data_IF_869293971332
#
_entry.id   IF_869293971332
#
_cell.length_a   1.000
_cell.length_b   1.000
_cell.length_c   1.000
_cell.angle_alpha   90.00
_cell.angle_beta   90.00
_cell.angle_gamma   90.00
#
_symmetry.space_group_name_H-M   'P 1'
#
loop_
_entity.id
_entity.type
_entity.pdbx_description
1 polymer ?
#
# COMPACT_ATOMS: atom_id res chain seq x y z
N UNK A 1 35.09 -18.28 75.49
CA UNK A 1 34.10 -19.24 74.46
C UNK A 1 32.50 -18.36 73.83
N UNK A 2 32.30 -17.04 74.06
CA UNK A 2 31.31 -16.96 73.35
C UNK A 2 31.24 -16.47 71.77
N UNK A 3 32.54 -15.61 71.31
CA UNK A 3 33.24 -15.09 70.82
C UNK A 3 33.31 -15.34 69.09
N UNK A 4 33.34 -16.86 69.32
CA UNK A 4 33.70 -17.52 67.99
C UNK A 4 32.02 -17.71 67.24
N UNK A 5 31.29 -18.32 68.10
CA UNK A 5 29.54 -18.83 67.64
C UNK A 5 28.60 -18.00 66.90
N UNK A 6 29.14 -16.74 67.43
CA UNK A 6 28.55 -15.40 66.32
C UNK A 6 29.19 -15.48 65.10
N UNK A 7 30.43 -15.38 64.82
CA UNK A 7 31.74 -15.30 63.73
C UNK A 7 31.33 -16.56 62.87
N UNK A 8 30.49 -17.66 63.10
CA UNK A 8 29.94 -18.76 62.46
C UNK A 8 28.63 -18.45 61.97
N UNK A 9 27.81 -17.99 62.82
CA UNK A 9 26.49 -17.82 62.22
C UNK A 9 26.67 -16.88 61.18
N UNK A 10 26.79 -15.94 61.35
CA UNK A 10 27.33 -14.65 60.30
C UNK A 10 28.13 -15.07 59.08
N UNK A 11 28.83 -16.48 59.01
CA UNK A 11 29.34 -16.53 57.74
C UNK A 11 28.45 -17.56 56.86
N UNK A 12 27.33 -18.46 57.82
CA UNK A 12 26.78 -18.96 57.07
C UNK A 12 25.30 -18.08 57.01
N UNK A 13 24.78 -17.29 57.40
CA UNK A 13 24.06 -16.21 56.81
C UNK A 13 24.52 -15.64 55.60
N UNK A 14 25.56 -15.10 55.26
CA UNK A 14 26.33 -14.43 54.51
C UNK A 14 26.68 -15.83 53.24
N UNK A 15 27.06 -17.39 53.37
CA UNK A 15 26.70 -18.08 52.11
C UNK A 15 25.66 -18.38 51.34
N UNK A 16 24.03 -18.61 52.65
CA UNK A 16 22.98 -18.78 52.32
C UNK A 16 22.68 -17.66 51.51
N UNK A 17 22.54 -16.48 51.87
CA UNK A 17 21.88 -14.94 51.35
C UNK A 17 23.01 -15.35 49.16
N UNK A 18 24.37 -15.58 49.34
CA UNK A 18 25.02 -15.44 48.26
C UNK A 18 24.22 -16.48 47.05
N UNK A 19 23.99 -17.98 48.02
CA UNK A 19 23.17 -19.01 47.15
C UNK A 19 22.25 -18.61 46.60
N UNK A 20 21.02 -18.04 47.51
CA UNK A 20 20.20 -17.22 46.76
C UNK A 20 20.00 -16.35 46.09
N UNK A 21 20.55 -15.68 46.06
CA UNK A 21 20.98 -14.92 44.83
C UNK A 21 21.66 -15.08 43.71
N UNK A 22 22.35 -16.12 43.57
CA UNK A 22 22.92 -17.01 42.56
C UNK A 22 21.67 -17.64 41.85
N UNK A 23 20.79 -18.34 42.77
CA UNK A 23 19.43 -18.96 42.30
C UNK A 23 18.65 -18.05 41.50
N UNK A 24 18.81 -16.96 42.48
CA UNK A 24 17.38 -16.02 41.91
C UNK A 24 18.15 -15.41 40.72
N UNK A 25 19.32 -15.15 40.14
CA UNK A 25 20.11 -14.85 39.25
C UNK A 25 20.35 -15.45 37.97
N UNK A 26 19.69 -17.23 38.12
CA UNK A 26 19.97 -17.88 36.94
C UNK A 26 18.48 -18.31 36.46
N UNK A 27 17.48 -18.02 38.02
CA UNK A 27 15.81 -18.07 37.33
C UNK A 27 15.62 -16.45 36.52
N UNK A 28 16.05 -15.77 36.81
CA UNK A 28 15.95 -14.41 36.01
C UNK A 28 16.29 -14.87 34.56
N UNK A 29 17.26 -15.20 34.55
CA UNK A 29 18.31 -15.48 33.03
C UNK A 29 17.91 -16.24 32.05
N UNK A 30 17.08 -17.39 32.98
CA UNK A 30 16.33 -18.56 32.17
C UNK A 30 15.06 -17.69 31.62
N UNK A 31 14.31 -17.15 32.44
CA UNK A 31 13.32 -16.32 32.39
C UNK A 31 13.06 -15.43 31.50
N UNK A 32 14.28 -15.03 31.18
CA UNK A 32 14.48 -13.64 29.99
C UNK A 32 14.71 -14.30 28.69
N UNK A 33 15.43 -15.44 28.69
CA UNK A 33 16.09 -16.23 27.36
C UNK A 33 14.70 -16.64 26.85
N UNK A 34 14.07 -17.04 28.18
CA UNK A 34 12.75 -17.89 27.74
C UNK A 34 11.74 -17.05 26.85
N UNK A 35 11.65 -15.35 27.53
CA UNK A 35 10.52 -14.80 26.65
C UNK A 35 11.24 -14.02 25.72
N UNK A 36 12.58 -14.22 25.46
CA UNK A 36 13.70 -13.90 24.39
C UNK A 36 13.04 -14.73 23.04
N UNK A 37 12.83 -15.94 23.57
CA UNK A 37 12.44 -17.51 22.37
C UNK A 37 11.03 -17.12 22.21
N UNK A 38 9.82 -17.06 23.00
CA UNK A 38 8.87 -16.32 22.23
C UNK A 38 8.44 -15.57 21.40
N UNK A 39 9.20 -14.06 21.94
CA UNK A 39 8.75 -13.35 20.92
C UNK A 39 10.00 -13.15 19.42
N UNK A 40 10.68 -14.56 19.64
CA UNK A 40 11.49 -14.57 18.19
C UNK A 40 10.91 -15.20 17.42
N UNK A 41 9.93 -16.15 18.48
CA UNK A 41 8.98 -17.67 17.38
C UNK A 41 7.90 -16.83 17.11
N UNK A 42 7.16 -15.88 17.86
CA UNK A 42 6.16 -15.46 17.50
C UNK A 42 6.21 -14.34 16.65
N UNK A 43 7.58 -13.67 16.18
CA UNK A 43 7.76 -12.73 15.19
C UNK A 43 7.95 -13.58 13.66
N UNK A 44 8.68 -14.54 14.22
CA UNK A 44 8.96 -16.02 12.98
C UNK A 44 7.56 -16.67 12.59
N UNK A 45 6.33 -16.77 13.41
CA UNK A 45 5.41 -17.45 12.75
C UNK A 45 4.15 -16.27 12.31
N UNK A 46 4.37 -14.66 12.83
CA UNK A 46 4.17 -14.14 12.05
C UNK A 46 4.38 -13.08 10.66
N UNK A 47 5.70 -13.20 10.71
CA UNK A 47 6.12 -13.30 8.87
C UNK A 47 6.16 -14.50 8.26
N UNK A 48 5.63 -15.24 8.82
CA UNK A 48 5.84 -16.23 7.77
C UNK A 48 4.02 -16.42 7.29
N UNK A 49 3.01 -16.19 8.31
CA UNK A 49 1.84 -15.93 8.29
C UNK A 49 1.71 -14.63 6.95
N UNK A 50 1.94 -13.50 7.34
CA UNK A 50 1.88 -12.40 5.96
C UNK A 50 2.50 -13.17 4.82
N UNK A 51 3.74 -13.95 4.70
CA UNK A 51 4.07 -14.06 3.23
C UNK A 51 3.65 -15.50 2.84
N UNK A 52 2.70 -15.66 3.34
CA UNK A 52 1.82 -17.22 3.28
C UNK A 52 0.85 -16.32 2.29
N UNK A 53 0.01 -15.37 3.17
CA UNK A 53 -0.85 -14.56 2.25
C UNK A 53 -0.40 -13.99 1.06
N UNK A 54 0.40 -13.16 1.06
CA UNK A 54 1.39 -12.23 -0.01
C UNK A 54 1.58 -13.20 -0.95
N UNK A 55 2.11 -14.45 -0.78
CA UNK A 55 2.64 -15.80 -2.25
C UNK A 55 1.37 -15.84 -2.32
N UNK A 56 0.32 -16.53 -1.60
CA UNK A 56 -1.20 -17.05 -2.26
C UNK A 56 -1.86 -15.91 -3.12
N UNK A 57 -2.01 -15.17 -2.37
CA UNK A 57 -2.49 -14.20 -3.67
C UNK A 57 -2.12 -13.14 -4.73
N UNK A 58 -0.79 -13.04 -4.75
CA UNK A 58 0.34 -13.20 -5.62
C UNK A 58 -0.11 -14.00 -7.04
N UNK A 59 0.32 -15.26 -6.49
CA UNK A 59 0.06 -16.65 -7.02
C UNK A 59 -1.69 -16.59 -7.74
N UNK A 60 -2.52 -16.26 -7.35
CA UNK A 60 -4.08 -16.03 -8.32
C UNK A 60 -4.11 -14.94 -9.29
N UNK A 61 -3.17 -13.87 -8.76
CA UNK A 61 -3.51 -13.00 -9.77
C UNK A 61 -2.91 -13.94 -11.13
N UNK A 62 -1.55 -14.35 -11.24
CA UNK A 62 -0.99 -15.19 -11.98
C UNK A 62 -1.77 -16.41 -13.18
N UNK A 63 -2.80 -16.99 -11.99
CA UNK A 63 -3.50 -18.19 -12.10
C UNK A 63 -4.42 -17.96 -12.74
N UNK A 64 -5.12 -16.53 -12.92
CA UNK A 64 -6.42 -15.88 -13.06
C UNK A 64 -6.60 -15.51 -14.79
N UNK A 65 -7.08 -16.15 -15.26
CA UNK A 65 -6.88 -15.63 -17.08
C UNK A 65 -7.16 -14.20 -17.10
N UNK A 66 -8.38 -13.61 -15.78
CA UNK A 66 -8.80 -12.22 -16.34
C UNK A 66 -7.87 -11.15 -15.54
N UNK A 67 -6.50 -11.16 -15.19
CA UNK A 67 -5.27 -11.20 -15.16
C UNK A 67 -4.80 -10.38 -16.19
N UNK A 68 -4.60 -11.52 -17.01
CA UNK A 68 -3.76 -11.10 -18.34
C UNK A 68 -4.98 -10.14 -19.17
N UNK A 69 -6.37 -10.47 -19.30
CA UNK A 69 -6.49 -9.31 -19.81
C UNK A 69 -7.24 -8.10 -19.49
N UNK A 70 -6.39 -8.30 -18.13
CA UNK A 70 -6.35 -6.51 -17.47
C UNK A 70 -5.53 -6.16 -17.85
N UNK A 71 -4.04 -6.67 -17.77
CA UNK A 71 -2.93 -6.56 -18.34
C UNK A 71 -2.45 -5.78 -19.80
N UNK A 72 -3.51 -6.68 -20.42
CA UNK A 72 -3.56 -6.49 -21.97
C UNK A 72 -4.42 -5.29 -22.59
N UNK A 73 -5.63 -5.02 -21.57
CA UNK A 73 -6.11 -3.91 -21.57
C UNK A 73 -6.12 -2.16 -21.28
N UNK A 74 -4.78 -2.75 -20.39
CA UNK A 74 -4.22 -1.44 -19.74
C UNK A 74 -2.82 -0.72 -20.66
N UNK A 75 -2.46 -2.15 -21.15
CA UNK A 75 -1.08 -1.93 -21.91
C UNK A 75 -1.37 -1.24 -23.41
N UNK A 76 -2.67 -1.48 -24.31
CA UNK A 76 -3.52 -1.35 -25.24
C UNK A 76 -3.76 0.42 -24.63
N UNK A 77 -4.63 0.44 -24.14
CA UNK A 77 -5.00 2.09 -23.47
C UNK A 77 -3.91 2.75 -23.51
N UNK A 78 -2.96 2.32 -22.24
CA UNK A 78 -1.52 2.98 -22.22
C UNK A 78 -1.17 3.45 -23.49
N UNK A 79 -0.84 2.41 -24.68
CA UNK A 79 -0.54 2.68 -25.87
C UNK A 79 -1.17 3.62 -26.88
N UNK A 80 -2.27 3.39 -26.67
CA UNK A 80 -3.32 4.29 -27.58
C UNK A 80 -3.52 5.41 -27.50
N UNK A 81 -3.70 5.81 -25.95
CA UNK A 81 -4.03 7.44 -25.74
C UNK A 81 -2.80 8.25 -26.20
N UNK A 82 -1.12 7.46 -25.55
CA UNK A 82 -0.49 8.22 -25.61
C UNK A 82 -0.21 8.27 -26.91
N UNK A 83 -0.01 7.88 -28.31
CA UNK A 83 -0.14 7.60 -29.83
C UNK A 83 -1.25 8.88 -30.17
N UNK A 84 -2.48 8.61 -29.53
CA UNK A 84 -3.57 9.52 -30.11
C UNK A 84 -3.24 10.67 -30.09
N UNK A 85 -2.87 11.40 -28.36
CA UNK A 85 -2.69 12.18 -27.70
C UNK A 85 -1.62 13.76 -28.24
N UNK A 86 -1.09 13.34 -29.39
CA UNK A 86 -0.01 14.17 -30.28
C UNK A 86 1.25 13.63 -30.11
N UNK A 87 1.80 12.77 -29.62
CA UNK A 87 3.05 12.07 -28.91
C UNK A 87 4.11 12.56 -29.79
N UNK A 88 3.73 12.20 -31.69
CA UNK A 88 4.39 12.25 -32.81
C UNK A 88 4.66 14.03 -33.33
N UNK A 89 3.54 14.03 -32.87
CA UNK A 89 3.12 15.81 -33.11
C UNK A 89 3.72 17.02 -32.66
N UNK A 90 4.42 16.63 -31.42
CA UNK A 90 5.11 17.27 -30.39
C UNK A 90 6.49 17.52 -30.81
N UNK A 91 7.15 16.60 -31.59
CA UNK A 91 8.13 16.39 -32.01
C UNK A 91 9.19 16.39 -30.67
N UNK A 92 9.32 16.02 -30.02
CA UNK A 92 9.95 15.99 -28.51
C UNK A 92 9.86 14.59 -28.13
N UNK A 93 11.31 13.83 -27.88
CA UNK A 93 11.33 12.76 -27.15
C UNK A 93 11.01 12.91 -25.74
N UNK A 94 9.90 12.89 -25.41
CA UNK A 94 9.16 12.53 -24.09
C UNK A 94 8.30 11.95 -23.71
N UNK A 95 8.00 11.34 -22.83
CA UNK A 95 7.16 10.32 -22.14
C UNK A 95 5.93 11.45 -21.33
N UNK A 96 5.80 12.91 -21.04
CA UNK A 96 4.85 13.31 -20.76
C UNK A 96 3.56 13.32 -20.85
N UNK A 97 2.94 12.70 -22.01
CA UNK A 97 1.76 12.51 -23.22
C UNK A 97 1.25 11.55 -22.14
N UNK A 98 2.20 10.49 -22.08
CA UNK A 98 2.47 9.14 -21.67
C UNK A 98 1.39 9.25 -19.78
N UNK A 99 2.47 9.93 -19.06
CA UNK A 99 2.29 10.05 -17.99
C UNK A 99 0.72 11.19 -17.23
N UNK A 100 1.02 12.21 -18.68
CA UNK A 100 -0.60 12.54 -17.74
C UNK A 100 -1.84 12.00 -18.31
N UNK A 101 -1.86 10.59 -18.73
CA UNK A 101 -2.94 10.03 -19.56
C UNK A 101 -3.02 8.96 -18.35
N UNK A 102 -1.73 8.92 -17.50
CA UNK A 102 -2.09 7.42 -16.49
C UNK A 102 -3.40 7.42 -15.18
N UNK A 103 -3.23 8.83 -14.81
CA UNK A 103 -4.33 9.62 -14.37
C UNK A 103 -5.73 8.69 -14.29
N UNK A 104 -5.86 9.04 -15.64
CA UNK A 104 -7.48 8.83 -16.15
C UNK A 104 -7.71 7.50 -16.50
N UNK A 105 -7.11 6.70 -16.62
CA UNK A 105 -6.54 5.11 -16.86
C UNK A 105 -6.20 4.37 -15.66
N UNK A 106 -5.78 4.78 -14.51
CA UNK A 106 -5.52 3.97 -13.03
C UNK A 106 -7.41 4.60 -12.68
N UNK A 107 -7.94 5.60 -12.53
CA UNK A 107 -9.51 5.72 -12.46
C UNK A 107 -10.16 4.16 -12.76
N UNK A 108 -10.13 4.03 -13.69
CA UNK A 108 -10.51 2.49 -14.26
C UNK A 108 -10.23 1.28 -13.75
N UNK A 109 -8.93 1.25 -14.29
CA UNK A 109 -7.87 -0.19 -14.03
C UNK A 109 -7.39 -0.33 -12.52
N UNK A 110 -7.57 0.38 -11.87
CA UNK A 110 -7.07 0.22 -10.42
C UNK A 110 -7.93 -0.36 -10.22
N UNK A 111 -9.06 -0.17 -9.20
CA UNK A 111 -10.54 -0.16 -8.94
C UNK A 111 -10.99 -1.43 -9.38
N UNK A 112 -10.85 -1.98 -11.11
CA UNK A 112 -10.99 -2.76 -10.76
C UNK A 112 -10.33 -4.61 -10.87
N UNK A 113 -9.16 -4.03 -10.37
CA UNK A 113 -8.07 -5.21 -9.98
C UNK A 113 -8.24 -5.39 -7.94
N UNK A 114 -8.37 -4.12 -7.71
CA UNK A 114 -9.15 -3.80 -6.22
C UNK A 114 -10.46 -4.55 -5.87
N UNK A 115 -11.58 -4.50 -6.84
CA UNK A 115 -13.01 -5.07 -6.11
C UNK A 115 -12.82 -6.21 -5.95
N UNK A 116 -11.81 -7.11 -6.43
CA UNK A 116 -11.91 -8.63 -5.93
C UNK A 116 -11.30 -8.95 -4.47
N UNK A 117 -10.55 -7.74 -3.95
CA UNK A 117 -9.55 -8.31 -2.93
C UNK A 117 -10.63 -8.48 -1.51
N UNK A 118 -11.40 -8.08 -1.49
CA UNK A 118 -12.35 -8.51 -0.01
C UNK A 118 -13.79 -8.91 -0.60
N UNK A 119 -14.23 -8.22 -1.79
CA UNK A 119 -15.96 -8.47 -2.32
C UNK A 119 -16.01 -10.24 -2.09
N UNK A 120 -15.05 -10.86 -3.17
CA UNK A 120 -15.18 -12.15 -3.69
C UNK A 120 -15.13 -13.05 -2.50
N UNK A 121 -14.41 -12.69 -1.30
CA UNK A 121 -14.04 -13.52 0.04
C UNK A 121 -15.46 -13.72 0.67
N UNK A 122 -16.43 -12.33 1.01
CA UNK A 122 -17.65 -11.90 1.34
C UNK A 122 -18.39 -12.50 0.65
N UNK A 123 -18.58 -12.15 -0.68
CA UNK A 123 -19.56 -13.01 -1.61
C UNK A 123 -19.75 -14.60 -1.28
N UNK A 124 -18.47 -15.44 -1.15
CA UNK A 124 -17.61 -16.55 -0.53
C UNK A 124 -18.41 -17.19 0.44
N UNK A 125 -18.14 -16.23 1.33
CA UNK A 125 -17.92 -16.66 2.94
C UNK A 125 -16.77 -16.72 3.42
N UNK A 126 -15.89 -17.15 2.11
CA UNK A 126 -14.25 -17.66 2.94
C UNK A 126 -13.70 -16.85 3.99
N UNK A 127 -14.46 -15.37 4.54
CA UNK A 127 -14.03 -14.38 4.93
C UNK A 127 -14.06 -15.12 6.17
N UNK A 128 -14.69 -15.58 7.07
CA UNK A 128 -14.80 -16.21 8.22
C UNK A 128 -13.62 -17.55 9.00
N UNK A 129 -13.55 -18.16 7.39
CA UNK A 129 -12.48 -18.77 7.17
C UNK A 129 -11.09 -18.01 7.51
N UNK A 130 -10.80 -17.16 7.09
CA UNK A 130 -9.69 -16.11 7.39
C UNK A 130 -9.54 -15.78 8.65
N UNK A 131 -10.55 -15.20 8.94
CA UNK A 131 -10.41 -14.62 11.07
C UNK A 131 -10.20 -16.03 12.03
N UNK A 132 -10.40 -17.57 11.14
CA UNK A 132 -10.09 -18.45 12.48
C UNK A 132 -8.62 -19.03 12.20
N UNK A 133 -8.20 -18.40 11.56
CA UNK A 133 -6.52 -18.81 11.01
C UNK A 133 -6.04 -17.82 12.07
N UNK A 134 -4.51 -18.09 12.45
CA UNK A 134 -3.76 -17.24 13.55
C UNK A 134 -3.04 -15.87 13.17
N UNK A 135 -4.02 -15.18 12.27
CA UNK A 135 -3.27 -14.24 11.68
C UNK A 135 -4.25 -12.81 12.21
N UNK A 136 -3.38 -11.71 11.86
CA UNK A 136 -3.97 -10.67 12.52
C UNK A 136 -4.50 -9.95 11.25
N UNK A 137 -5.90 -8.99 11.47
CA UNK A 137 -6.59 -8.23 10.31
C UNK A 137 -5.39 -7.51 9.63
N UNK A 138 -4.61 -6.82 10.34
CA UNK A 138 -3.65 -6.18 9.64
C UNK A 138 -2.52 -6.79 8.53
N UNK A 139 -2.35 -8.32 9.01
CA UNK A 139 -1.16 -8.50 7.90
C UNK A 139 -2.25 -9.32 6.84
N UNK A 140 -3.15 -9.62 6.84
CA UNK A 140 -4.43 -9.93 6.34
C UNK A 140 -4.33 -8.84 4.81
N UNK A 141 -4.79 -7.64 5.36
CA UNK A 141 -4.85 -6.29 4.39
C UNK A 141 -3.72 -5.98 3.80
N UNK A 142 -2.64 -6.11 4.67
CA UNK A 142 -1.07 -5.62 3.84
C UNK A 142 -0.84 -6.66 2.80
N UNK A 143 -1.05 -8.10 2.94
CA UNK A 143 -0.02 -8.98 2.37
C UNK A 143 -0.94 -8.91 1.19
N UNK A 144 -2.63 -9.07 1.10
CA UNK A 144 -3.41 -8.52 -0.06
C UNK A 144 -3.30 -7.18 -0.93
N UNK A 145 -3.10 -6.18 -0.28
CA UNK A 145 -2.68 -4.86 -1.29
C UNK A 145 -1.58 -4.28 -1.47
N UNK A 146 -0.07 -5.35 -0.35
CA UNK A 146 1.03 -5.74 -1.30
C UNK A 146 0.93 -6.43 -2.82
N UNK A 147 0.67 -7.45 -2.59
CA UNK A 147 0.42 -8.51 -3.94
C UNK A 147 -0.63 -7.76 -4.89
N UNK A 148 -1.62 -7.32 -5.03
CA UNK A 148 -2.31 -6.75 -5.36
C UNK A 148 -1.54 -5.11 -6.22
N UNK A 149 -0.66 -4.62 -5.00
CA UNK A 149 0.19 -3.39 -5.61
C UNK A 149 1.46 -3.36 -6.54
N UNK A 150 2.30 -4.87 -6.36
CA UNK A 150 3.27 -5.73 -6.66
C UNK A 150 2.85 -6.18 -8.39
N UNK A 151 1.73 -6.37 -8.49
CA UNK A 151 0.87 -6.96 -9.34
C UNK A 151 0.36 -5.64 -10.81
N UNK A 152 0.27 -4.38 -10.28
CA UNK A 152 -0.11 -2.98 -10.63
C UNK A 152 1.83 -2.51 -11.40
N UNK A 153 2.46 -2.60 -10.23
CA UNK A 153 3.78 -2.39 -10.66
C UNK A 153 4.36 -3.11 -11.83
N UNK A 154 4.05 -4.17 -11.89
CA UNK A 154 4.76 -5.24 -13.15
C UNK A 154 3.71 -4.82 -14.29
N UNK A 155 2.55 -4.24 -14.31
CA UNK A 155 1.61 -4.09 -15.09
C UNK A 155 2.48 -2.23 -15.95
N UNK A 156 2.80 -1.83 -15.00
CA UNK A 156 3.14 -0.55 -15.31
C UNK A 156 5.31 -0.90 -15.69
N UNK A 157 5.63 -1.68 -15.35
CA UNK A 157 7.32 -2.33 -15.69
C UNK A 157 6.52 -3.20 -17.16
N UNK A 158 5.63 -3.33 -17.77
CA UNK A 158 5.53 -4.09 -19.18
C UNK A 158 5.11 -2.82 -19.63
N UNK A 159 4.82 -1.63 -19.56
CA UNK A 159 5.33 -0.03 -20.50
C UNK A 159 6.93 0.14 -20.66
N UNK A 160 7.60 -0.23 -20.32
CA UNK A 160 9.09 0.03 -20.45
C UNK A 160 9.46 0.09 -21.76
N UNK A 161 8.95 -0.68 -22.89
CA UNK A 161 8.87 -0.69 -24.80
C UNK A 161 8.66 1.07 -25.24
N UNK A 162 7.82 1.66 -23.75
CA UNK A 162 7.74 2.83 -24.50
C UNK A 162 8.46 3.56 -24.27
N UNK A 163 9.51 3.86 -23.01
CA UNK A 163 11.15 4.34 -22.61
C UNK A 163 11.93 3.73 -23.87
N UNK A 164 11.86 3.15 -24.08
CA UNK A 164 12.90 2.28 -25.41
C UNK A 164 13.19 3.04 -26.61
N UNK A 165 11.23 3.16 -26.59
CA UNK A 165 10.65 3.86 -28.40
C UNK A 165 11.38 5.40 -28.41
N UNK A 166 11.35 5.81 -26.95
CA UNK A 166 11.38 7.11 -26.97
C UNK A 166 13.24 7.75 -26.90
N UNK A 167 13.93 6.59 -26.28
CA UNK A 167 15.26 6.85 -26.17
C UNK A 167 15.76 6.47 -27.54
N UNK A 168 14.99 5.84 -28.62
CA UNK A 168 15.56 5.82 -29.89
C UNK A 168 15.11 6.58 -30.47
N UNK A 169 14.29 7.34 -30.41
CA UNK A 169 13.75 8.80 -31.21
C UNK A 169 14.58 9.93 -31.18
N UNK A 170 15.30 10.17 -29.75
CA UNK A 170 15.59 11.10 -29.28
C UNK A 170 16.26 10.87 -28.21
N UNK A 171 17.04 12.38 -27.35
CA UNK A 171 17.68 12.15 -25.93
C UNK A 171 16.72 12.74 -24.80
N UNK A 172 15.84 11.84 -24.74
CA UNK A 172 15.27 12.18 -22.94
C UNK A 172 16.05 12.52 -22.24
N UNK A 173 15.10 13.10 -21.00
CA UNK A 173 15.24 13.68 -19.94
C UNK A 173 14.86 11.94 -18.77
N UNK A 174 15.77 11.18 -18.44
CA UNK A 174 15.85 10.20 -17.93
C UNK A 174 15.54 10.26 -16.66
N UNK A 175 15.78 11.31 -15.72
CA UNK A 175 15.14 12.15 -14.65
C UNK A 175 13.48 11.88 -14.57
N UNK A 176 13.21 12.75 -15.53
CA UNK A 176 11.51 12.65 -15.91
C UNK A 176 11.01 11.74 -16.04
N UNK A 177 11.84 10.45 -16.51
CA UNK A 177 11.17 9.30 -16.86
C UNK A 177 11.10 8.56 -15.18
N UNK A 178 11.91 8.65 -14.71
CA UNK A 178 12.42 7.72 -13.88
C UNK A 178 11.28 8.17 -12.45
N UNK A 179 11.02 9.80 -12.20
CA UNK A 179 10.02 10.64 -11.21
C UNK A 179 8.36 10.10 -11.68
N UNK A 180 8.39 9.95 -12.85
CA UNK A 180 7.05 10.00 -13.56
C UNK A 180 6.46 8.53 -13.10
N UNK A 181 7.73 7.43 -13.56
CA UNK A 181 7.42 6.12 -12.83
C UNK A 181 7.06 6.08 -11.23
N UNK A 182 8.38 6.44 -11.05
CA UNK A 182 7.78 6.72 -9.09
C UNK A 182 6.52 7.44 -8.56
N UNK A 183 6.42 8.24 -9.40
CA UNK A 183 4.76 9.19 -9.27
C UNK A 183 3.69 8.03 -9.25
N UNK A 184 3.50 7.66 -10.46
CA UNK A 184 3.08 6.27 -11.14
C UNK A 184 2.26 5.77 -10.31
N UNK A 185 3.77 4.96 -9.50
CA UNK A 185 3.75 3.79 -8.63
C UNK A 185 3.45 4.11 -7.41
N UNK A 186 3.02 5.36 -6.99
CA UNK A 186 2.79 5.74 -5.29
C UNK A 186 1.38 6.31 -5.93
N UNK A 187 0.98 6.80 -7.24
CA UNK A 187 -0.42 7.11 -7.11
C UNK A 187 -1.37 5.96 -7.57
N UNK A 188 -0.66 4.74 -8.34
CA UNK A 188 -1.53 3.28 -8.31
C UNK A 188 -1.61 3.17 -6.82
N UNK A 189 -0.73 3.16 -6.03
CA UNK A 189 -0.99 2.58 -4.55
C UNK A 189 -2.13 3.38 -3.80
N UNK A 190 -2.30 4.87 -4.29
CA UNK A 190 -3.40 5.58 -3.46
C UNK A 190 -4.51 4.98 -4.07
N UNK A 191 -4.79 4.63 -5.29
CA UNK A 191 -6.14 4.51 -6.10
C UNK A 191 -6.54 2.76 -5.46
N UNK A 192 -5.40 1.77 -5.16
CA UNK A 192 -5.45 0.90 -4.63
C UNK A 192 -5.65 0.59 -3.71
N UNK A 193 -5.76 1.77 -2.18
CA UNK A 193 -5.91 1.78 -0.86
C UNK A 193 -7.27 1.81 -1.14
N UNK A 194 -8.07 3.01 -1.74
CA UNK A 194 -9.29 3.65 -1.86
C UNK A 194 -9.93 2.42 -2.57
N UNK A 195 -9.70 1.73 -3.38
CA UNK A 195 -10.61 0.53 -3.59
C UNK A 195 -10.38 -0.60 -2.65
N UNK A 196 -9.16 -1.26 -2.10
CA UNK A 196 -9.65 -1.80 -0.72
C UNK A 196 -10.39 -1.78 0.70
N UNK A 197 -10.47 -0.55 0.38
CA UNK A 197 -11.56 -0.26 1.72
C UNK A 197 -12.90 0.06 1.01
N UNK A 198 -12.78 -0.34 -0.06
CA UNK A 198 -14.27 -0.16 -0.50
C UNK A 198 -15.48 -1.66 -0.78
N UNK A 199 -14.24 -2.24 -1.73
CA UNK A 199 -14.12 -4.01 -1.49
C UNK A 199 -14.37 -4.28 -0.32
N UNK A 200 -13.91 -3.64 0.78
CA UNK A 200 -13.53 -4.30 1.79
C UNK A 200 -15.42 -4.18 2.99
N UNK A 201 -15.98 -2.72 2.23
CA UNK A 201 -17.38 -2.17 2.67
C UNK A 201 -18.49 -2.86 2.26
N UNK A 202 -18.38 -3.39 1.02
CA UNK A 202 -19.29 -4.00 0.41
C UNK A 202 -19.18 -5.74 -0.13
N UNK A 203 -19.77 -6.15 -0.30
CA UNK A 203 -20.88 -7.67 -0.65
C UNK A 203 -20.61 -7.71 -1.77
N UNK A 204 -20.89 -6.83 -2.61
CA UNK A 204 -20.90 -6.99 -4.75
C UNK A 204 -19.62 -6.35 -4.58
N UNK A 205 -18.87 -6.66 -5.46
CA UNK A 205 -17.99 -6.66 -6.83
C UNK A 205 -18.36 -5.54 -7.34
N UNK A 206 -19.33 -5.29 -7.81
CA UNK A 206 -19.95 -4.06 -8.75
C UNK A 206 -19.79 -2.46 -7.87
N UNK A 207 -20.78 -2.53 -6.63
CA UNK A 207 -21.06 -1.96 -6.21
C UNK A 207 -19.64 -1.62 -5.52
N UNK A 208 -18.59 -2.22 -5.01
CA UNK A 208 -17.16 -1.92 -4.77
C UNK A 208 -16.21 -0.99 -5.92
N UNK A 209 -16.37 -1.63 -6.90
CA UNK A 209 -15.76 -0.92 -8.09
C UNK A 209 -16.25 0.28 -8.64
N UNK A 210 -17.74 0.68 -9.03
CA UNK A 210 -18.56 1.68 -8.64
C UNK A 210 -18.25 2.96 -8.18
N UNK A 211 -17.90 2.63 -6.27
CA UNK A 211 -17.76 3.18 -5.86
C UNK A 211 -16.34 4.04 -5.69
N UNK A 212 -15.68 2.94 -5.95
CA UNK A 212 -14.30 3.10 -5.57
C UNK A 212 -13.76 3.84 -7.46
N UNK A 213 -14.62 3.79 -7.86
CA UNK A 213 -14.05 4.76 -9.36
C UNK A 213 -14.68 5.95 -9.19
N UNK A 214 -15.49 6.17 -8.05
CA UNK A 214 -16.06 7.75 -8.02
C UNK A 214 -15.17 8.25 -6.98
N UNK A 215 -15.31 7.29 -6.11
CA UNK A 215 -13.86 7.94 -5.34
C UNK A 215 -12.63 8.40 -5.99
N UNK A 216 -11.94 7.94 -6.37
CA UNK A 216 -11.00 8.03 -7.37
C UNK A 216 -10.62 9.28 -8.60
N UNK A 217 -12.01 9.22 -9.37
CA UNK A 217 -12.61 10.36 -10.04
C UNK A 217 -12.42 11.75 -9.20
N UNK A 218 -13.45 11.86 -8.06
CA UNK A 218 -13.63 12.84 -7.59
C UNK A 218 -12.25 12.92 -7.30
N UNK A 219 -11.26 12.43 -6.90
CA UNK A 219 -9.69 13.24 -5.95
C UNK A 219 -9.11 13.36 -7.64
N UNK A 220 -9.40 12.73 -8.76
CA UNK A 220 -8.36 13.21 -9.81
C UNK A 220 -9.09 14.67 -10.28
N UNK A 221 -10.32 14.70 -10.86
CA UNK A 221 -10.86 15.24 -11.18
C UNK A 221 -10.98 16.88 -10.37
N UNK A 222 -10.90 16.60 -9.01
CA UNK A 222 -11.37 17.52 -8.30
C UNK A 222 -9.94 18.64 -8.47
N UNK A 223 -8.76 18.50 -8.68
CA UNK A 223 -7.82 18.79 -9.02
C UNK A 223 -7.63 19.75 -10.04
N UNK A 224 -8.71 19.48 -11.58
CA UNK A 224 -7.88 19.59 -12.71
C UNK A 224 -8.59 21.32 -13.11
N UNK A 225 -7.37 22.06 -13.53
CA UNK A 225 -7.56 23.18 -13.83
C UNK A 225 -9.13 24.10 -14.02
N UNK A 226 -9.73 23.49 -14.57
CA UNK A 226 -11.50 23.36 -15.09
C UNK A 226 -12.27 23.81 -13.99
N UNK A 227 -12.08 22.62 -12.86
CA UNK A 227 -12.78 21.82 -12.20
C UNK A 227 -12.64 23.55 -11.20
N UNK A 228 -11.45 23.55 -11.01
CA UNK A 228 -10.84 24.57 -9.95
C UNK A 228 -11.37 26.28 -10.75
N UNK A 229 -11.22 26.41 -11.40
CA UNK A 229 -11.93 27.85 -12.21
C UNK A 229 -13.43 27.92 -11.99
N UNK A 230 -14.59 26.46 -11.87
CA UNK A 230 -15.04 26.66 -11.62
C UNK A 230 -15.82 26.81 -9.88
N UNK A 231 -15.10 26.02 -9.59
CA UNK A 231 -15.25 26.11 -7.48
C UNK A 231 -14.89 27.30 -7.52
N UNK A 232 -13.65 28.13 -8.12
CA UNK A 232 -13.86 29.57 -7.53
C UNK A 232 -14.44 30.57 -7.74
N UNK A 233 -15.72 30.24 -8.40
CA UNK A 233 -16.52 31.41 -8.78
C UNK A 233 -17.83 31.08 -7.64
N UNK A 234 -17.75 30.04 -6.94
CA UNK A 234 -18.77 30.00 -6.35
C UNK A 234 -17.79 28.94 -4.32
N UNK A 235 -16.65 29.31 -4.40
CA UNK A 235 -16.39 29.13 -3.09
C UNK A 235 -15.28 29.79 -2.55
N UNK A 236 -15.16 29.96 -1.75
CA UNK A 236 -13.86 31.33 -0.53
C UNK A 236 -12.22 30.37 -1.29
N UNK A 237 -11.54 31.04 -1.53
CA UNK A 237 -10.13 30.65 -1.87
C UNK A 237 -9.74 29.78 -1.06
N UNK A 238 -9.72 29.80 0.39
CA UNK A 238 -9.58 28.97 1.40
C UNK A 238 -9.46 27.46 1.32
N UNK A 239 -11.11 27.19 0.78
CA UNK A 239 -11.66 26.12 0.25
C UNK A 239 -11.13 25.49 -1.11
N UNK A 240 -11.02 26.37 -1.98
CA UNK A 240 -10.26 25.76 -3.48
C UNK A 240 -9.36 25.22 -2.74
N UNK A 241 -8.14 26.37 -2.09
CA UNK A 241 -6.78 25.67 -1.67
C UNK A 241 -6.66 24.46 -1.17
N UNK A 242 -7.31 24.13 -0.44
CA UNK A 242 -7.78 22.95 0.32
C UNK A 242 -8.39 21.71 -0.81
N UNK A 243 -9.34 22.01 -1.34
CA UNK A 243 -9.52 20.78 -2.40
C UNK A 243 -8.73 20.75 -3.60
N UNK A 244 -7.78 21.20 -3.85
CA UNK A 244 -6.45 21.58 -4.79
C UNK A 244 -5.27 20.59 -3.86
N UNK A 245 -5.67 20.78 -2.80
CA UNK A 245 -4.37 20.11 -1.82
C UNK A 245 -4.37 18.74 -1.54
N UNK A 246 -5.81 18.16 -1.60
CA UNK A 246 -6.26 16.58 -1.34
C UNK A 246 -6.33 16.57 -2.86
N UNK A 247 -5.86 16.88 -4.36
CA UNK A 247 -6.32 16.36 -5.61
C UNK A 247 -4.93 15.50 -5.65
N UNK A 248 -5.39 14.67 -6.19
CA UNK A 248 -3.66 13.32 -6.76
C UNK A 248 -3.37 14.19 -7.86
N UNK A 249 -4.15 14.43 -9.20
CA UNK A 249 -3.67 15.49 -10.36
C UNK A 249 -2.78 16.82 -10.29
N UNK A 250 -2.92 17.43 -8.84
CA UNK A 250 -1.55 18.65 -8.18
C UNK A 250 -0.33 18.11 -7.51
N UNK A 251 -0.61 17.15 -6.87
CA UNK A 251 0.72 16.51 -6.38
C UNK A 251 1.42 15.62 -7.74
N UNK A 252 1.00 14.98 -8.81
CA UNK A 252 1.48 14.16 -9.88
C UNK A 252 2.01 15.01 -10.58
N UNK A 253 0.97 15.88 -10.85
CA UNK A 253 1.96 17.24 -12.08
C UNK A 253 3.20 17.53 -11.37
N UNK A 254 3.33 17.81 -10.33
CA UNK A 254 4.68 18.37 -10.16
C UNK A 254 5.66 17.33 -10.32
N UNK A 255 5.42 15.83 -10.23
CA UNK A 255 6.56 14.65 -10.02
C UNK A 255 6.75 14.28 -11.72
N UNK A 256 5.19 14.54 -12.01
CA UNK A 256 5.76 14.59 -13.75
C UNK A 256 6.45 15.72 -14.48
N UNK A 257 7.06 16.76 -13.98
CA UNK A 257 7.95 18.08 -13.99
C UNK A 257 9.39 17.49 -13.81
N UNK A 258 9.54 16.54 -13.08
CA UNK A 258 10.51 15.65 -12.83
C UNK A 258 11.08 16.42 -10.98
N UNK A 259 10.00 17.29 -10.45
CA UNK A 259 10.55 17.71 -9.02
C UNK A 259 10.14 16.87 -7.79
N UNK A 260 10.61 16.04 -7.49
CA UNK A 260 10.15 15.69 -6.14
C UNK A 260 10.05 16.35 -4.84
N UNK A 261 9.04 16.87 -5.12
CA UNK A 261 9.25 17.51 -3.53
C UNK A 261 8.56 16.16 -2.33
N UNK A 262 9.21 16.89 -1.22
CA UNK A 262 8.90 15.78 0.04
C UNK A 262 7.69 15.85 -0.10
N UNK A 263 6.49 17.23 -0.06
CA UNK A 263 4.81 17.39 0.26
C UNK A 263 4.13 15.63 -0.60
N UNK A 264 4.76 15.89 -1.76
CA UNK A 264 3.93 14.88 -2.63
C UNK A 264 4.18 13.45 -2.21
N UNK A 265 5.73 13.41 -1.77
CA UNK A 265 5.63 11.87 -1.28
C UNK A 265 4.90 11.58 -0.30
N UNK A 266 5.01 12.35 1.01
CA UNK A 266 4.29 12.41 2.18
C UNK A 266 2.63 12.84 1.56
N UNK A 267 1.91 13.15 0.68
CA UNK A 267 0.32 13.11 0.38
C UNK A 267 0.20 11.57 0.14
N UNK A 268 1.05 10.89 -0.65
CA UNK A 268 0.79 9.78 -0.88
C UNK A 268 0.62 8.79 -0.43
N UNK A 269 1.82 8.65 0.59
CA UNK A 269 2.22 7.60 1.78
C UNK A 269 1.19 7.99 3.18
N UNK A 270 1.31 8.86 3.90
CA UNK A 270 -0.35 9.43 4.21
C UNK A 270 -2.16 9.17 3.79
N UNK A 271 -2.14 8.94 2.56
CA UNK A 271 -3.48 8.64 1.74
C UNK A 271 -3.06 7.02 2.10
N UNK A 272 -2.34 6.15 1.18
CA UNK A 272 -2.25 4.81 1.51
C UNK A 272 -2.41 4.58 2.68
N UNK A 273 -1.94 4.96 3.70
CA UNK A 273 -1.82 4.50 5.53
C UNK A 273 -3.36 4.61 5.86
N UNK A 274 -4.01 5.56 5.69
CA UNK A 274 -5.31 6.58 6.17
C UNK A 274 -6.32 5.30 5.60
N UNK A 275 -6.46 5.20 4.41
CA UNK A 275 -7.06 4.24 3.73
C UNK A 275 -7.14 2.74 3.83
N UNK A 276 -6.01 2.07 4.34
CA UNK A 276 -5.54 0.87 4.45
C UNK A 276 -6.27 0.50 6.29
N UNK A 277 -5.69 1.79 7.01
CA UNK A 277 -6.69 1.91 8.58
C UNK A 277 -7.96 2.17 8.16
N UNK A 278 -8.02 2.57 7.76
CA UNK A 278 -9.84 2.16 7.52
C UNK A 278 -10.36 1.26 6.83
N UNK A 279 -10.16 0.31 6.22
CA UNK A 279 -9.87 -1.05 5.71
C UNK A 279 -10.00 -2.43 7.17
N UNK A 280 -8.45 -1.97 7.68
CA UNK A 280 -8.80 -2.71 8.64
C UNK A 280 -9.68 -2.55 10.08
N UNK A 281 -9.76 -1.04 10.45
CA UNK A 281 -11.05 -0.75 10.89
C UNK A 281 -12.51 -1.90 10.67
N UNK A 282 -13.37 -1.20 9.90
CA UNK A 282 -14.18 -1.78 8.79
C UNK A 282 -13.92 -3.33 8.72
N UNK A 283 -13.22 -3.70 8.83
CA UNK A 283 -12.93 -5.19 8.82
C UNK A 283 -13.06 -6.09 10.21
N UNK A 284 -12.32 -5.00 11.31
CA UNK A 284 -12.15 -5.56 12.79
C UNK A 284 -13.92 -5.48 13.41
N UNK A 285 -14.17 -4.33 13.06
CA UNK A 285 -15.81 -4.51 13.63
C UNK A 285 -16.83 -5.47 12.78
N UNK A 286 -16.66 -5.93 11.94
CA UNK A 286 -17.21 -6.63 11.29
C UNK A 286 -17.19 -8.32 11.79
N UNK A 287 -15.69 -8.70 12.72
CA UNK A 287 -15.23 -9.83 13.45
C UNK A 287 -16.04 -9.90 14.36
N UNK A 288 -16.59 -8.55 15.18
CA UNK A 288 -17.39 -8.37 16.43
C UNK A 288 -18.43 -8.34 16.80
N UNK A 289 -19.07 -8.25 15.49
CA UNK A 289 -20.48 -8.59 14.46
C UNK A 289 -21.01 -10.00 13.86
#
# INVERSE_FOLDING_TARGET
>A
MRSFAGLRDRRQKTEINSFECLVLSFELKNDIRNTTYEIRNQRVVKMNSFLAVFKRELKSYFTTPLAYVFLVIFLFFAGYLTFKDGFFDMRQADLRVFFMNLPLLFVFMVPSTAMRLWAEERKVGSIELLFTLPITIGQAVLGKFLAAWLFLTIALSLTFPMVITVCYLGDPDVGLILTGYLGSFLMAGGFLAIGCFFSATSKNQVISFVLSVVACAVLVFAGMPTTLSYLSAFLPAGLVSAIEGMSFQSHFESIQRGVLEFKDLTYFVLLIIGWIAGCCIILEERKAS
#
